data_IF_192318649402
#
_entry.id   IF_192318649402
#
_cell.length_a   1.000
_cell.length_b   1.000
_cell.length_c   1.000
_cell.angle_alpha   90.00
_cell.angle_beta   90.00
_cell.angle_gamma   90.00
#
_symmetry.space_group_name_H-M   'P 1'
#
loop_
_entity.id
_entity.type
_entity.pdbx_description
1 polymer ?
#
# COMPACT_ATOMS: atom_id res chain seq x y z
N UNK A 1 -3.95 -15.07 23.91
CA UNK A 1 -3.97 -14.02 23.40
C UNK A 1 -5.25 -13.38 22.58
N UNK A 2 -6.49 -13.11 23.12
CA UNK A 2 -7.48 -12.93 22.70
C UNK A 2 -7.37 -10.87 22.57
N UNK A 3 -7.42 -10.28 21.22
CA UNK A 3 -8.25 -8.95 20.97
C UNK A 3 -9.67 -8.76 21.39
N UNK A 4 -9.76 -7.96 22.56
CA UNK A 4 -11.11 -7.55 23.34
C UNK A 4 -11.86 -7.16 21.56
N UNK A 5 -13.19 -7.74 21.52
CA UNK A 5 -13.87 -7.52 20.42
C UNK A 5 -14.59 -6.02 20.32
N UNK A 6 -13.74 -5.50 19.61
CA UNK A 6 -14.28 -3.99 19.17
C UNK A 6 -15.74 -4.02 18.59
N UNK A 7 -16.87 -4.00 18.79
CA UNK A 7 -18.29 -3.65 18.46
C UNK A 7 -18.03 -3.70 16.51
N UNK A 8 -17.70 -4.53 15.77
CA UNK A 8 -18.04 -3.80 14.56
C UNK A 8 -19.62 -3.05 14.14
N UNK A 9 -19.47 -1.33 13.81
CA UNK A 9 -20.40 -0.77 13.85
C UNK A 9 -21.28 -1.71 12.27
N UNK A 10 -22.35 -2.02 12.42
CA UNK A 10 -23.00 -2.41 11.15
C UNK A 10 -22.36 -1.38 9.96
N UNK A 11 -22.42 -0.03 10.05
CA UNK A 11 -22.11 1.08 9.38
C UNK A 11 -20.78 0.78 8.81
N UNK A 12 -19.83 0.02 9.67
CA UNK A 12 -18.22 -0.78 9.17
C UNK A 12 -18.34 -1.33 8.09
N UNK A 13 -19.17 -2.34 7.83
CA UNK A 13 -19.47 -2.85 6.68
C UNK A 13 -19.59 -2.68 5.46
N UNK A 14 -20.44 -1.31 5.04
CA UNK A 14 -20.85 -0.62 4.35
C UNK A 14 -19.77 0.23 4.14
N UNK A 15 -18.95 0.66 4.98
CA UNK A 15 -17.54 1.39 4.93
C UNK A 15 -16.41 0.79 4.32
N UNK A 16 -16.43 0.10 3.76
CA UNK A 16 -15.68 -1.12 3.36
C UNK A 16 -14.90 0.33 1.93
N UNK A 17 -13.52 0.16 2.60
CA UNK A 17 -13.40 1.70 1.48
C UNK A 17 -13.18 1.27 0.31
N UNK A 18 -13.49 1.44 -1.16
CA UNK A 18 -13.69 1.27 -2.25
C UNK A 18 -12.13 2.18 -2.58
N UNK A 19 -11.11 1.56 -2.80
CA UNK A 19 -10.29 2.60 -3.78
C UNK A 19 -10.05 2.97 -4.58
N UNK A 20 -10.44 4.12 -5.14
CA UNK A 20 -10.79 4.04 -6.43
C UNK A 20 -8.92 4.06 -7.27
N UNK A 21 -9.20 3.07 -8.04
CA UNK A 21 -7.60 2.92 -8.89
C UNK A 21 -6.96 1.64 -8.40
N UNK A 22 -7.38 0.96 -7.54
CA UNK A 22 -7.42 -0.11 -6.94
C UNK A 22 -8.10 -1.04 -8.45
N UNK A 23 -7.49 -2.27 -9.55
CA UNK A 23 -8.59 -3.05 -10.12
C UNK A 23 -8.24 -4.09 -9.40
N UNK A 24 -8.79 -5.44 -10.08
CA UNK A 24 -8.56 -6.73 -9.90
C UNK A 24 -7.38 -7.09 -10.54
N UNK A 25 -6.70 -7.85 -9.68
CA UNK A 25 -5.23 -8.45 -10.03
C UNK A 25 -4.96 -9.52 -10.66
N UNK A 26 -4.30 -9.27 -11.62
CA UNK A 26 -3.50 -10.40 -13.22
C UNK A 26 -3.71 -11.80 -12.48
N UNK A 27 -4.18 -13.00 -12.86
CA UNK A 27 -3.91 -14.14 -12.47
C UNK A 27 -2.39 -14.81 -12.79
N UNK A 28 -1.91 -14.04 -13.62
CA UNK A 28 -0.41 -14.11 -13.94
C UNK A 28 1.19 -14.29 -12.81
N UNK A 29 1.98 -15.12 -12.47
CA UNK A 29 2.70 -14.55 -11.73
C UNK A 29 3.94 -13.90 -13.12
N UNK A 30 4.15 -12.73 -13.52
CA UNK A 30 5.30 -12.73 -14.15
C UNK A 30 5.83 -11.56 -13.72
N UNK A 31 7.32 -11.77 -13.69
CA UNK A 31 8.11 -10.10 -13.59
C UNK A 31 8.31 -9.17 -14.33
N UNK A 32 8.42 -7.95 -14.58
CA UNK A 32 8.02 -6.75 -15.81
C UNK A 32 9.58 -6.43 -16.06
N UNK A 33 10.48 -6.66 -16.32
CA UNK A 33 11.90 -6.19 -16.61
C UNK A 33 12.19 -5.16 -17.25
N UNK A 34 11.59 -4.71 -18.37
CA UNK A 34 11.57 -3.30 -19.41
C UNK A 34 10.92 -2.59 -19.11
N UNK A 35 11.19 -1.80 -17.75
CA UNK A 35 10.92 0.06 -17.78
C UNK A 35 12.00 1.34 -17.99
N UNK A 36 11.89 1.29 -18.94
CA UNK A 36 13.07 2.78 -19.13
C UNK A 36 13.35 3.79 -18.21
N UNK A 37 13.82 3.66 -17.27
CA UNK A 37 14.35 4.41 -16.06
C UNK A 37 14.52 3.94 -14.54
N UNK A 38 14.31 2.16 -14.68
CA UNK A 38 14.43 1.21 -13.31
C UNK A 38 15.86 0.51 -13.71
N UNK A 39 16.92 0.82 -14.35
CA UNK A 39 17.90 0.38 -14.35
C UNK A 39 18.17 -0.82 -14.42
N UNK A 40 17.12 -2.10 -16.02
CA UNK A 40 17.40 -3.48 -15.53
C UNK A 40 16.50 -3.88 -14.38
N UNK A 41 16.09 -3.43 -13.52
CA UNK A 41 15.36 -4.29 -12.67
C UNK A 41 14.25 -4.91 -12.93
N UNK A 42 13.87 -5.57 -12.65
CA UNK A 42 12.72 -6.50 -12.55
C UNK A 42 11.91 -6.27 -11.21
N UNK A 43 10.60 -5.92 -11.66
CA UNK A 43 9.56 -5.50 -10.61
C UNK A 43 8.47 -6.85 -10.63
N UNK A 44 8.06 -7.42 -9.79
CA UNK A 44 6.38 -8.38 -9.58
C UNK A 44 5.64 -7.43 -9.71
N UNK A 45 4.94 -8.54 -11.32
CA UNK A 45 3.61 -7.70 -11.40
C UNK A 45 2.75 -7.66 -10.32
N UNK A 46 2.48 -8.63 -9.07
CA UNK A 46 2.24 -8.27 -7.85
C UNK A 46 2.10 -6.53 -7.36
N UNK A 47 3.83 -6.57 -7.33
CA UNK A 47 4.42 -4.66 -6.74
C UNK A 47 3.60 -3.96 -7.94
N UNK A 48 3.90 -3.90 -9.10
CA UNK A 48 3.27 -2.80 -9.96
C UNK A 48 1.91 -3.01 -9.67
N UNK A 49 0.97 -4.07 -9.55
CA UNK A 49 -0.44 -3.78 -8.93
C UNK A 49 -0.94 -3.30 -7.69
N UNK A 50 0.36 -3.40 -7.04
CA UNK A 50 -0.11 -2.74 -5.45
C UNK A 50 -1.00 -1.58 -4.88
N UNK A 51 -1.94 -2.22 -4.35
CA UNK A 51 -2.89 -0.64 -3.44
C UNK A 51 -2.34 0.41 -3.14
N UNK A 52 -1.60 1.17 -3.70
CA UNK A 52 -0.96 2.15 -3.14
C UNK A 52 -1.77 3.81 -3.31
N UNK A 53 -2.83 3.73 -4.33
CA UNK A 53 -3.61 5.22 -4.80
C UNK A 53 -4.23 5.87 -3.41
N UNK A 54 -4.44 5.44 -2.16
CA UNK A 54 -4.80 6.13 -1.31
C UNK A 54 -3.99 6.40 -0.71
N UNK A 55 -2.23 6.81 -0.83
CA UNK A 55 -1.18 7.33 -0.33
C UNK A 55 -1.01 8.68 -1.46
N UNK A 56 -1.50 8.57 -2.60
CA UNK A 56 -1.00 9.53 -3.48
C UNK A 56 -0.99 10.89 -3.64
N UNK A 57 -2.10 11.59 -2.37
CA UNK A 57 -2.60 12.65 -2.18
C UNK A 57 -3.08 12.92 -0.67
N UNK A 58 -1.59 12.72 -0.26
CA UNK A 58 -1.76 12.95 1.51
C UNK A 58 -1.32 13.99 1.53
N UNK A 59 -1.77 14.67 2.76
CA UNK A 59 -1.18 16.25 3.39
C UNK A 59 -1.26 16.41 4.42
N UNK A 60 -0.44 16.92 4.48
CA UNK A 60 0.48 17.63 6.26
C UNK A 60 -0.61 18.44 6.50
N UNK A 61 -1.06 18.31 7.67
CA UNK A 61 -1.88 19.27 8.31
C UNK A 61 -1.10 19.82 9.49
N UNK A 62 -0.09 19.59 9.49
CA UNK A 62 0.72 20.26 11.05
C UNK A 62 0.49 19.58 12.03
N UNK A 63 -0.57 18.47 12.36
CA UNK A 63 -0.50 17.94 13.50
C UNK A 63 -0.48 16.56 13.39
N UNK A 64 0.67 16.25 14.19
CA UNK A 64 0.85 14.97 14.28
C UNK A 64 0.25 13.86 14.77
N UNK A 65 -0.21 13.94 15.34
CA UNK A 65 -2.21 13.29 15.74
C UNK A 65 -2.79 13.08 14.85
N UNK A 66 -3.37 13.95 13.93
CA UNK A 66 -4.10 14.03 12.81
C UNK A 66 -3.59 13.54 11.65
N UNK A 67 -2.08 13.60 11.75
CA UNK A 67 -0.87 13.00 10.57
C UNK A 67 -0.77 11.65 10.21
N UNK A 68 -0.16 11.17 11.61
CA UNK A 68 -0.59 9.73 12.15
C UNK A 68 -1.64 8.81 11.52
N UNK A 69 -2.69 9.32 12.37
CA UNK A 69 -3.68 8.82 12.02
C UNK A 69 -3.98 8.30 10.75
N UNK A 70 -3.87 9.74 9.60
CA UNK A 70 -4.34 9.97 8.57
C UNK A 70 -3.31 9.06 7.51
N UNK A 71 -1.90 9.18 8.04
CA UNK A 71 -1.36 8.03 7.48
C UNK A 71 -1.35 6.20 7.38
N UNK A 72 -1.92 6.10 9.07
CA UNK A 72 -2.25 4.78 9.60
C UNK A 72 -3.58 4.45 8.73
N UNK A 73 -4.52 5.54 8.48
CA UNK A 73 -5.91 5.03 8.22
C UNK A 73 -5.98 4.68 6.43
N UNK A 74 -4.79 5.20 6.16
CA UNK A 74 -4.90 5.10 4.60
C UNK A 74 -3.82 4.09 4.27
N UNK A 75 -2.89 3.46 5.17
CA UNK A 75 -1.88 2.15 4.27
C UNK A 75 -3.16 1.22 5.14
N UNK A 76 -3.58 1.54 5.89
CA UNK A 76 -4.80 0.52 6.96
C UNK A 76 -5.67 -0.31 5.66
N UNK A 77 -6.93 0.67 4.97
CA UNK A 77 -7.42 0.69 4.08
C UNK A 77 -6.54 0.31 2.35
N UNK A 78 -5.58 0.62 2.63
CA UNK A 78 -4.97 -0.06 0.88
C UNK A 78 -4.45 -1.53 0.99
N UNK A 79 -3.95 -2.11 2.27
CA UNK A 79 -3.38 -2.80 2.58
C UNK A 79 -4.55 -3.80 3.13
N UNK A 80 -5.78 -3.53 3.56
CA UNK A 80 -7.27 -4.47 3.00
C UNK A 80 -7.56 -4.93 2.44
N UNK A 81 -7.77 -4.03 1.29
CA UNK A 81 -8.02 -3.54 -0.08
C UNK A 81 -7.77 -4.80 -0.69
N UNK A 82 -6.25 -4.34 -0.88
CA UNK A 82 -4.99 -5.17 -1.02
C UNK A 82 -5.33 -6.98 -1.18
N UNK A 83 -5.55 -7.08 -0.13
CA UNK A 83 -5.91 -8.77 0.51
C UNK A 83 -7.08 -9.07 0.10
N UNK A 84 -7.90 -8.00 -0.15
CA UNK A 84 -9.46 -8.46 -1.01
C UNK A 84 -8.94 -9.05 -2.31
N UNK A 85 -8.25 -7.85 -2.85
CA UNK A 85 -8.05 -8.22 -4.26
C UNK A 85 -7.05 -9.41 -5.01
N UNK A 86 -6.39 -9.76 -3.53
CA UNK A 86 -5.56 -10.72 -3.76
C UNK A 86 -6.07 -12.19 -3.08
N UNK A 87 -7.24 -12.10 -2.38
CA UNK A 87 -8.06 -13.00 -2.50
C UNK A 87 -9.08 -13.78 -3.22
N UNK A 88 -9.57 -12.47 -4.04
CA UNK A 88 -10.09 -13.00 -5.18
C UNK A 88 -9.36 -13.69 -6.66
N UNK A 89 -8.20 -13.17 -6.23
CA UNK A 89 -7.26 -14.04 -7.50
C UNK A 89 -7.11 -15.22 -7.06
N UNK A 90 -6.84 -15.67 -5.87
CA UNK A 90 -6.38 -17.51 -5.63
C UNK A 90 -7.92 -17.94 -4.94
N UNK A 91 -8.03 -17.27 -4.00
CA UNK A 91 -9.05 -17.91 -3.28
C UNK A 91 -8.69 -18.98 -2.24
N UNK A 92 -9.59 -20.17 -1.90
CA UNK A 92 -9.41 -21.14 -1.18
C UNK A 92 -8.77 -22.02 -1.78
N UNK A 93 -8.63 -21.77 -3.51
CA UNK A 93 -7.66 -23.18 -3.78
C UNK A 93 -5.90 -22.13 -4.30
N UNK A 94 -5.87 -21.51 -4.02
CA UNK A 94 -4.32 -20.76 -4.07
C UNK A 94 -4.02 -20.33 -2.96
N UNK A 95 -4.62 -20.87 -1.93
CA UNK A 95 -4.16 -20.03 -0.24
C UNK A 95 -2.72 -20.05 -0.31
N UNK A 96 -2.13 -20.71 -0.36
CA UNK A 96 -0.29 -20.96 -0.06
C UNK A 96 0.09 -19.40 -0.89
N UNK A 97 -0.27 -19.83 -2.11
CA UNK A 97 0.13 -18.29 -3.08
C UNK A 97 -0.71 -17.12 -2.48
N UNK A 98 -1.64 -17.07 -1.94
CA UNK A 98 -2.60 -15.83 -1.45
C UNK A 98 -1.76 -15.59 -0.46
N UNK A 99 -1.31 -16.99 0.75
CA UNK A 99 -0.74 -16.39 2.20
C UNK A 99 0.85 -15.41 1.73
N UNK A 100 1.52 -16.08 0.32
CA UNK A 100 2.87 -15.30 0.01
C UNK A 100 2.44 -14.16 -0.48
N UNK A 101 1.88 -13.80 -1.21
CA UNK A 101 1.56 -12.42 -1.94
C UNK A 101 0.88 -11.31 -0.31
N UNK A 102 0.31 -11.99 -0.01
CA UNK A 102 -0.41 -11.00 1.30
C UNK A 102 1.22 -10.54 2.31
N UNK A 103 2.09 -11.42 2.25
CA UNK A 103 3.75 -11.09 3.07
C UNK A 103 4.22 -10.05 2.35
N UNK A 104 4.23 -10.67 1.16
CA UNK A 104 5.14 -10.05 0.13
C UNK A 104 4.38 -8.03 0.11
N UNK A 105 3.24 -8.17 -0.10
CA UNK A 105 2.28 -7.25 -0.14
C UNK A 105 2.77 -6.27 1.05
N UNK A 106 2.95 -6.75 2.12
CA UNK A 106 3.03 -6.24 2.95
C UNK A 106 4.72 -5.76 3.43
N UNK A 107 5.31 -6.57 2.73
CA UNK A 107 7.19 -5.98 2.65
C UNK A 107 7.08 -5.29 2.03
N UNK A 108 6.60 -4.69 0.36
CA UNK A 108 6.27 -3.52 -0.37
C UNK A 108 5.92 -2.28 0.56
N UNK A 109 4.46 -2.90 1.13
CA UNK A 109 4.24 -1.12 2.17
C UNK A 109 5.28 -0.62 2.53
N UNK A 110 6.28 -1.21 3.45
CA UNK A 110 7.08 -1.29 4.06
C UNK A 110 8.26 -0.12 3.57
N UNK A 111 8.43 -0.91 2.32
CA UNK A 111 9.52 -0.32 1.40
C UNK A 111 8.91 1.33 0.61
N UNK A 112 7.81 1.00 0.48
CA UNK A 112 7.17 1.55 -0.35
C UNK A 112 6.71 3.39 1.05
N UNK A 113 6.23 3.14 1.88
CA UNK A 113 6.38 4.21 3.59
C UNK A 113 7.66 4.62 3.87
N UNK A 114 8.57 3.60 3.46
CA UNK A 114 10.38 4.26 3.79
C UNK A 114 10.76 4.52 3.08
N UNK A 115 10.88 4.72 1.24
CA UNK A 115 11.20 5.17 0.44
C UNK A 115 12.37 4.63 0.18
N UNK A 116 12.14 3.12 0.04
CA UNK A 116 13.21 2.25 -0.19
C UNK A 116 12.89 1.29 -1.52
N UNK A 117 11.62 1.61 -1.81
CA UNK A 117 10.55 0.59 -3.27
C UNK A 117 11.70 1.32 -4.44
N UNK A 118 11.34 -0.13 -5.09
CA UNK A 118 12.29 0.19 -6.14
C UNK A 118 11.17 0.47 -7.53
N UNK A 119 9.97 0.15 -7.30
CA UNK A 119 9.08 0.35 -8.50
C UNK A 119 8.73 1.90 -8.78
N UNK A 120 9.12 2.54 -10.13
CA UNK A 120 8.97 3.66 -10.29
C UNK A 120 7.86 3.82 -11.39
N UNK A 121 7.05 3.07 -11.30
CA UNK A 121 6.13 3.37 -12.15
C UNK A 121 5.01 4.74 -11.82
N UNK A 122 3.94 5.54 -12.50
CA UNK A 122 3.40 6.69 -12.94
C UNK A 122 2.74 6.34 -11.18
N UNK A 123 2.20 5.70 -10.72
CA UNK A 123 1.23 5.86 -9.61
C UNK A 123 2.47 5.89 -8.41
N UNK A 124 3.34 5.17 -8.49
CA UNK A 124 4.62 5.12 -7.22
C UNK A 124 5.15 6.21 -7.16
N UNK A 125 5.69 7.15 -8.48
CA UNK A 125 6.06 7.92 -8.46
C UNK A 125 5.12 9.33 -7.57
N UNK A 126 4.13 9.42 -8.11
CA UNK A 126 2.96 10.31 -6.89
C UNK A 126 3.21 10.08 -5.64
N UNK A 127 3.09 9.03 -5.06
CA UNK A 127 3.07 8.08 -3.66
C UNK A 127 4.31 8.92 -3.56
N UNK A 128 5.54 8.43 -3.90
CA UNK A 128 7.16 8.92 -3.42
C UNK A 128 6.63 9.97 -3.44
N UNK A 129 6.29 10.96 -4.22
CA UNK A 129 5.98 12.46 -4.13
C UNK A 129 5.37 12.68 -2.88
N UNK A 130 4.32 11.85 -3.29
CA UNK A 130 3.70 12.59 -2.13
C UNK A 130 3.93 12.62 -0.47
N UNK A 131 4.28 11.22 -0.32
CA UNK A 131 4.81 10.83 1.06
C UNK A 131 6.17 11.68 1.50
N UNK A 132 7.41 12.11 0.43
CA UNK A 132 8.37 13.11 0.67
C UNK A 132 8.18 14.46 1.47
N UNK A 133 6.17 15.15 0.51
CA UNK A 133 6.17 16.06 0.77
C UNK A 133 5.42 16.04 2.35
N UNK A 134 4.77 15.01 2.42
CA UNK A 134 3.98 14.76 3.80
C UNK A 134 5.20 14.35 5.18
N UNK A 135 6.04 13.84 5.14
CA UNK A 135 7.39 13.79 5.68
C UNK A 135 8.34 14.91 5.87
N UNK A 136 7.60 16.38 5.10
CA UNK A 136 9.40 17.23 5.11
C UNK A 136 9.50 18.17 6.46
N UNK A 137 10.04 18.18 6.77
CA UNK A 137 10.66 19.35 7.74
C UNK A 137 10.07 19.45 8.96
N UNK A 138 8.62 20.08 9.48
CA UNK A 138 8.13 20.93 10.06
C UNK A 138 7.61 20.01 11.20
N UNK A 139 7.91 18.41 10.55
CA UNK A 139 6.94 17.47 11.20
C UNK A 139 8.22 16.86 12.38
N UNK A 140 7.98 16.87 13.70
CA UNK A 140 8.80 16.32 14.56
C UNK A 140 7.88 14.76 14.60
N UNK A 141 7.86 14.05 13.40
CA UNK A 141 5.95 13.41 13.41
C UNK A 141 6.81 11.93 13.05
N UNK A 142 7.57 11.75 12.22
CA UNK A 142 8.76 10.66 11.84
C UNK A 142 9.05 10.64 10.75
N UNK A 143 10.40 10.51 10.32
CA UNK A 143 11.42 11.01 9.62
C UNK A 143 12.61 9.71 8.81
N UNK A 144 11.58 9.19 7.99
CA UNK A 144 12.45 7.92 7.42
C UNK A 144 13.43 8.15 6.63
N UNK A 145 14.27 7.09 7.29
CA UNK A 145 16.07 7.66 6.82
C UNK A 145 16.14 7.41 5.52
N UNK A 146 15.21 7.21 4.48
CA UNK A 146 15.52 7.18 3.20
C UNK A 146 15.14 8.54 2.38
N UNK A 147 14.28 9.27 2.48
CA UNK A 147 13.43 10.75 2.01
C UNK A 147 13.90 11.57 2.18
#
# INVERSE_FOLDING_TARGET
YGRKGEYLNRNSFVQRSYIRGCKGKRSTHTWICENKGNNNICIPDRRVQLCITALQDLKNSGSETTDRKLLRDKVFDSAMYETDLLWNKYGLRGFDDFCDDVKNSYLDYKDVIFGTDLDKNNISKLVEESLKRFFKKDSSVLNPTAW
#
